data_IF_451450602348
#
_entry.id   IF_451450602348
#
_cell.length_a   1.000
_cell.length_b   1.000
_cell.length_c   1.000
_cell.angle_alpha   90.00
_cell.angle_beta   90.00
_cell.angle_gamma   90.00
#
_symmetry.space_group_name_H-M   'P 1'
#
loop_
_entity.id
_entity.type
_entity.pdbx_description
1 polymer ?
#
# COMPACT_ATOMS: atom_id res chain seq x y z
N UNK A 1 3.12 -6.95 7.93
CA UNK A 1 4.63 -6.62 8.19
C UNK A 1 4.33 -4.99 9.06
N UNK A 2 5.59 -5.18 9.73
CA UNK A 2 5.78 -3.86 11.03
C UNK A 2 6.99 -3.02 9.62
N UNK A 3 6.22 -1.38 10.16
CA UNK A 3 6.52 -0.06 9.72
C UNK A 3 7.75 0.33 9.78
N UNK A 4 8.24 -0.06 10.92
CA UNK A 4 9.40 -0.42 11.50
C UNK A 4 10.80 -0.28 10.21
N UNK A 5 10.59 -1.80 9.45
CA UNK A 5 10.82 -2.36 8.63
C UNK A 5 11.48 -1.33 7.56
N UNK A 6 9.96 -0.71 6.93
CA UNK A 6 10.24 0.36 5.93
C UNK A 6 11.22 1.92 6.16
N UNK A 7 10.46 2.27 7.32
CA UNK A 7 11.50 3.29 8.24
C UNK A 7 13.53 3.23 8.24
N UNK A 8 13.46 1.77 8.69
CA UNK A 8 15.19 1.35 9.00
C UNK A 8 15.42 1.44 8.05
N UNK A 9 14.87 0.81 6.24
CA UNK A 9 15.38 0.37 5.84
C UNK A 9 15.22 0.95 3.96
N UNK A 10 14.70 2.02 3.79
CA UNK A 10 13.94 3.08 3.20
C UNK A 10 14.78 2.97 1.89
N UNK A 11 16.08 3.06 1.75
CA UNK A 11 16.74 2.70 0.07
C UNK A 11 16.72 1.05 -0.21
N UNK A 12 16.87 0.46 0.74
CA UNK A 12 16.59 -0.73 0.01
C UNK A 12 15.53 -1.21 -0.90
N UNK A 13 14.27 -0.23 -0.70
CA UNK A 13 12.54 -0.19 -0.95
C UNK A 13 12.93 1.13 -2.39
N UNK A 14 13.85 1.95 -2.62
CA UNK A 14 14.13 3.11 -3.89
C UNK A 14 14.03 2.14 -4.65
N UNK A 15 13.18 2.75 -6.13
CA UNK A 15 12.31 2.51 -7.16
C UNK A 15 12.45 1.05 -7.54
N UNK A 16 11.83 0.08 -5.92
CA UNK A 16 11.49 -0.98 -6.45
C UNK A 16 9.58 -0.96 -6.50
N UNK A 17 8.81 -2.26 -7.16
CA UNK A 17 7.94 -2.49 -6.71
C UNK A 17 7.75 -2.89 -5.80
N UNK A 18 6.55 -2.86 -4.89
CA UNK A 18 6.38 -3.37 -3.86
C UNK A 18 5.18 -4.03 -3.79
N UNK A 19 4.63 -4.97 -3.30
CA UNK A 19 3.22 -5.38 -2.78
C UNK A 19 3.25 -5.93 -1.69
N UNK A 20 2.09 -5.29 -0.53
CA UNK A 20 1.57 -5.74 0.48
C UNK A 20 -0.01 -6.96 0.57
N UNK A 21 0.75 -8.20 0.89
CA UNK A 21 -0.60 -9.32 0.49
C UNK A 21 -1.19 -9.06 2.13
N UNK A 22 -2.48 -9.43 2.39
CA UNK A 22 -3.13 -9.38 3.46
C UNK A 22 -3.26 -7.91 4.41
N UNK A 23 -3.38 -6.83 3.43
CA UNK A 23 -2.99 -5.45 4.41
C UNK A 23 -4.17 -5.24 5.53
N UNK A 24 -5.24 -6.16 5.46
CA UNK A 24 -6.21 -5.17 6.38
C UNK A 24 -6.82 -3.88 5.71
N UNK A 25 -6.97 -3.16 6.80
CA UNK A 25 -7.57 -1.81 6.09
C UNK A 25 -6.46 -1.00 5.35
N UNK A 26 -5.05 -1.37 4.84
CA UNK A 26 -4.18 -0.75 4.07
C UNK A 26 -2.83 -0.08 4.78
N UNK A 27 -3.39 0.11 6.19
CA UNK A 27 -2.22 0.94 6.69
C UNK A 27 -0.77 0.96 6.53
N UNK A 28 -0.02 -0.40 6.19
CA UNK A 28 1.13 -0.15 5.82
C UNK A 28 1.32 0.43 3.96
N UNK A 29 0.68 0.16 3.26
CA UNK A 29 0.50 0.47 1.74
C UNK A 29 0.42 1.81 1.88
N UNK A 30 -0.50 2.23 2.40
CA UNK A 30 -0.54 3.97 2.43
C UNK A 30 0.87 5.06 2.58
N UNK A 31 1.72 4.14 3.71
CA UNK A 31 2.72 4.82 4.46
C UNK A 31 4.13 4.45 3.65
N UNK A 32 4.16 3.58 2.91
CA UNK A 32 5.22 3.17 2.02
C UNK A 32 5.80 4.28 1.13
N UNK A 33 4.60 4.26 0.41
CA UNK A 33 5.09 5.82 -0.64
C UNK A 33 5.54 6.92 -0.13
N UNK A 34 4.84 7.36 1.33
CA UNK A 34 5.29 8.40 1.93
C UNK A 34 6.37 8.42 2.54
N UNK A 35 6.98 7.37 2.54
CA UNK A 35 8.10 7.08 3.50
C UNK A 35 9.80 6.87 2.85
N UNK A 36 9.28 5.79 1.53
CA UNK A 36 10.07 5.53 0.60
C UNK A 36 10.23 5.98 -0.73
N UNK A 37 11.02 5.64 -1.36
CA UNK A 37 11.00 6.17 -2.63
C UNK A 37 11.14 5.13 -3.67
N UNK A 38 9.44 4.46 -3.07
CA UNK A 38 9.33 2.87 -3.88
C UNK A 38 8.93 3.49 -5.02
N UNK A 39 8.85 2.74 -6.30
CA UNK A 39 8.24 3.16 -7.82
C UNK A 39 7.04 2.81 -7.59
N UNK A 40 6.54 1.63 -6.84
CA UNK A 40 5.50 1.31 -6.73
C UNK A 40 4.75 0.69 -5.76
N UNK A 41 3.10 0.95 -5.41
CA UNK A 41 3.02 0.11 -4.40
C UNK A 41 1.61 -0.14 -4.27
N UNK A 42 1.61 -2.18 -4.41
CA UNK A 42 0.32 -2.48 -4.58
C UNK A 42 0.04 -2.83 -3.84
N UNK A 43 -1.09 -2.82 -2.95
CA UNK A 43 -1.89 -3.18 -1.81
C UNK A 43 -2.95 -4.51 -2.03
N UNK A 44 -3.14 -5.39 -1.32
CA UNK A 44 -4.22 -6.41 -1.79
C UNK A 44 -4.82 -7.32 -0.44
N UNK A 45 -5.91 -7.62 -0.28
CA UNK A 45 -6.24 -8.54 1.02
C UNK A 45 -7.52 -9.40 0.25
N UNK A 46 -7.31 -10.81 0.54
CA UNK A 46 -8.29 -11.83 -0.17
C UNK A 46 -10.21 -11.00 0.65
N UNK A 47 -10.59 -10.14 1.31
CA UNK A 47 -11.36 -9.87 1.97
C UNK A 47 -12.11 -8.97 1.09
N UNK A 48 -13.26 -8.95 0.53
CA UNK A 48 -13.74 -7.63 -0.27
C UNK A 48 -14.16 -6.95 0.14
N UNK A 49 -14.67 -6.56 1.47
CA UNK A 49 -14.85 -5.78 1.99
C UNK A 49 -13.76 -4.82 2.44
N UNK A 50 -12.48 -5.32 2.92
CA UNK A 50 -11.06 -4.78 3.06
C UNK A 50 -11.59 -4.31 1.67
N UNK A 51 -10.83 -4.73 0.68
CA UNK A 51 -10.81 -3.90 -0.48
C UNK A 51 -11.69 -2.63 -0.49
N UNK A 52 -12.46 -3.06 -0.50
CA UNK A 52 -13.99 -1.68 -0.82
C UNK A 52 -13.73 -0.94 -0.15
N UNK A 53 -13.55 -0.97 1.49
CA UNK A 53 -13.03 -0.19 2.19
C UNK A 53 -11.63 0.84 1.83
N UNK A 54 -10.65 0.35 1.18
CA UNK A 54 -9.40 1.04 0.56
C UNK A 54 -9.48 2.06 -0.40
N UNK A 55 -10.63 1.27 -1.27
CA UNK A 55 -10.88 1.77 -2.51
C UNK A 55 -11.87 3.30 -2.21
N UNK A 56 -12.32 3.10 -1.08
CA UNK A 56 -13.98 4.31 -0.50
C UNK A 56 -12.92 4.69 0.07
N UNK A 57 -11.83 4.94 0.54
CA UNK A 57 -10.51 5.57 1.53
C UNK A 57 -9.92 6.94 0.47
N UNK A 58 -9.64 5.83 -0.56
CA UNK A 58 -8.52 6.65 -1.63
C UNK A 58 -9.78 7.65 -2.17
N UNK A 59 -10.66 7.29 -2.95
CA UNK A 59 -11.68 8.31 -3.07
C UNK A 59 -11.99 9.44 -2.61
N UNK A 60 -11.95 9.39 -0.97
CA UNK A 60 -12.35 9.99 0.03
C UNK A 60 -11.20 11.61 0.46
N UNK A 61 -9.86 10.57 0.24
CA UNK A 61 -8.82 11.32 0.86
C UNK A 61 -7.83 11.95 -0.13
N UNK A 62 -8.42 11.82 -1.69
CA UNK A 62 -7.36 12.60 -2.63
C UNK A 62 -6.08 12.21 -2.40
N UNK A 63 -5.87 10.96 -2.17
CA UNK A 63 -4.61 10.29 -2.05
C UNK A 63 -4.24 9.96 -3.34
N UNK A 64 -2.99 9.75 -3.69
CA UNK A 64 -2.31 9.54 -4.78
C UNK A 64 -1.81 8.20 -4.77
N UNK A 65 -2.01 7.29 -4.69
CA UNK A 65 -2.17 6.09 -4.70
C UNK A 65 -2.42 5.27 -5.78
N UNK A 66 -1.72 4.94 -7.08
CA UNK A 66 -2.47 4.69 -8.42
C UNK A 66 -3.60 3.49 -7.89
N UNK A 67 -4.69 3.13 -8.37
CA UNK A 67 -5.68 2.45 -8.14
C UNK A 67 -5.52 1.01 -9.09
N UNK A 68 -4.95 0.91 -10.16
CA UNK A 68 -4.48 0.10 -11.11
C UNK A 68 -4.16 -1.11 -10.53
N UNK A 69 -3.63 -1.07 -8.68
CA UNK A 69 -2.81 -2.82 -8.64
C UNK A 69 -3.63 -3.31 -7.03
N UNK A 70 -5.11 -2.07 -6.56
CA UNK A 70 -6.23 -3.48 -5.70
C UNK A 70 -6.60 -5.02 -6.21
N UNK A 71 -5.38 -5.66 -5.65
CA UNK A 71 -6.05 -7.34 -6.45
C UNK A 71 -6.76 -7.75 -4.90
N UNK A 72 -8.08 -8.22 -5.86
CA UNK A 72 -8.61 -9.38 -4.92
C UNK A 72 -8.05 -10.75 -4.71
N UNK A 73 -6.93 -11.39 -4.30
CA UNK A 73 -6.43 -12.86 -4.42
C UNK A 73 -7.33 -13.85 -3.73
#
# INVERSE_FOLDING_TARGET
MSLHIFLSNKDIFRSKRIIELGSGYGLAGFVIPAVTEASEVVISDGNPHVVDCILFQNNTEANCVNLEHLVLQ
#
